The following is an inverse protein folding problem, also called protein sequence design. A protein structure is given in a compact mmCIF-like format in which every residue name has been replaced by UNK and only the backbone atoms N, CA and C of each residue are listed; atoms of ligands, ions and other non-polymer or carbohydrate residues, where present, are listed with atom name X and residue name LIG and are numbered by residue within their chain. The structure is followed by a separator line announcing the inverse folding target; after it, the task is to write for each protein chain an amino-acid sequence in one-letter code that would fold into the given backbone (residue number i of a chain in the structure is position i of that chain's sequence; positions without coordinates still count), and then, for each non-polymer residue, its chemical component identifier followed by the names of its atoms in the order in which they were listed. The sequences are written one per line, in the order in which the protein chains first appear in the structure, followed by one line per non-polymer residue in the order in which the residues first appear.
data_IF_611232418232
#
_entry.id   IF_611232418232
#
_cell.length_a   1.000
_cell.length_b   1.000
_cell.length_c   1.000
_cell.angle_alpha   90.00
_cell.angle_beta   90.00
_cell.angle_gamma   90.00
#
_symmetry.space_group_name_H-M   'P 1'
#
loop_
_entity.id
_entity.type
_entity.pdbx_description
1 polymer ?
#
# COMPACT_ATOMS: atom_id res chain seq x y z
N UNK A 1 -22.75 -4.87 27.84
CA UNK A 1 -23.31 -5.63 29.08
C UNK A 1 -22.31 -5.51 29.90
N UNK A 2 -22.12 -5.40 30.86
CA UNK A 2 -21.24 -5.68 32.06
C UNK A 2 -21.12 -6.86 32.54
N UNK A 3 -19.93 -7.75 32.56
CA UNK A 3 -19.96 -9.21 32.83
C UNK A 3 -19.62 -8.60 34.50
N UNK A 4 -20.82 -9.66 35.59
CA UNK A 4 -20.63 -9.38 36.86
C UNK A 4 -19.22 -10.20 37.53
N UNK A 5 -18.04 -9.89 37.97
CA UNK A 5 -17.50 -10.60 39.02
C UNK A 5 -18.06 -11.57 39.52
N UNK A 6 -17.78 -12.58 39.51
CA UNK A 6 -18.24 -13.85 40.13
C UNK A 6 -17.45 -14.00 41.60
N UNK A 7 -17.31 -12.99 42.74
CA UNK A 7 -16.69 -12.96 43.53
C UNK A 7 -16.98 -14.25 44.63
N UNK A 8 -16.77 -15.62 44.48
CA UNK A 8 -17.35 -16.47 45.35
C UNK A 8 -16.25 -17.90 44.99
N UNK A 9 -14.71 -17.52 45.51
CA UNK A 9 -14.38 -18.71 45.87
C UNK A 9 -13.46 -18.99 46.93
N UNK A 10 -14.19 -19.60 48.08
CA UNK A 10 -13.79 -19.59 49.58
C UNK A 10 -12.20 -20.25 49.50
N UNK A 11 -11.48 -19.28 49.78
CA UNK A 11 -9.96 -19.01 49.93
C UNK A 11 -9.94 -20.57 51.16
N UNK A 12 -9.39 -21.78 50.40
CA UNK A 12 -8.68 -22.09 51.57
C UNK A 12 -7.88 -22.04 51.22
N UNK A 13 -6.68 -21.89 52.45
CA UNK A 13 -5.31 -21.76 52.51
C UNK A 13 -4.63 -22.92 51.95
N UNK A 14 -4.37 -22.94 50.88
CA UNK A 14 -3.56 -24.26 50.30
C UNK A 14 -2.51 -23.92 49.75
N UNK A 15 -1.55 -24.31 50.61
CA UNK A 15 0.32 -24.47 50.29
C UNK A 15 0.35 -24.91 48.97
N UNK A 16 0.77 -23.80 48.38
CA UNK A 16 1.22 -23.89 46.60
C UNK A 16 1.21 -22.82 46.47
N UNK A 17 1.46 -22.63 44.64
CA UNK A 17 1.96 -21.00 44.18
C UNK A 17 0.32 -20.37 43.98
N UNK A 18 0.17 -19.16 44.52
CA UNK A 18 -0.60 -18.21 44.25
C UNK A 18 -0.97 -18.13 42.69
N UNK A 19 -2.70 -18.38 42.54
CA UNK A 19 -2.79 -18.43 41.00
C UNK A 19 -2.77 -17.65 40.56
N UNK A 20 -2.47 -17.19 39.47
CA UNK A 20 -2.31 -16.19 38.88
C UNK A 20 -3.99 -15.62 38.37
N UNK A 21 -4.28 -14.36 38.31
CA UNK A 21 -5.19 -13.43 38.27
C UNK A 21 -6.06 -13.94 37.02
N UNK A 22 -5.15 -13.92 35.53
CA UNK A 22 -5.48 -13.94 34.46
C UNK A 22 -4.92 -15.35 33.89
N UNK A 23 -5.14 -17.00 34.01
CA UNK A 23 -4.32 -17.85 33.61
C UNK A 23 -4.54 -18.17 31.91
N UNK A 24 -3.23 -18.06 31.11
CA UNK A 24 -3.55 -18.68 29.74
C UNK A 24 -4.42 -20.37 29.32
N UNK A 25 -5.60 -20.11 29.28
CA UNK A 25 -6.91 -21.25 29.11
C UNK A 25 -6.20 -21.98 27.88
N UNK A 26 -6.37 -21.45 26.84
CA UNK A 26 -5.97 -21.75 25.60
C UNK A 26 -4.98 -21.95 24.76
N UNK A 27 -5.15 -22.50 24.18
CA UNK A 27 -3.73 -23.60 23.70
C UNK A 27 -4.21 -24.02 21.91
N UNK A 28 -3.45 -23.18 20.75
CA UNK A 28 -3.31 -23.90 19.64
C UNK A 28 -2.21 -24.31 19.10
N UNK A 29 -2.17 -25.80 18.52
CA UNK A 29 -0.83 -26.08 18.22
C UNK A 29 -0.77 -25.90 16.44
N UNK A 30 0.36 -25.34 16.45
CA UNK A 30 0.87 -25.65 15.00
C UNK A 30 1.97 -26.85 14.89
N UNK A 31 1.72 -27.29 13.44
CA UNK A 31 2.62 -28.16 12.95
C UNK A 31 3.99 -27.46 11.92
N UNK A 32 5.08 -27.27 12.04
CA UNK A 32 5.87 -26.94 11.14
C UNK A 32 6.08 -28.26 10.48
N UNK A 33 6.73 -28.00 9.18
CA UNK A 33 7.06 -28.95 8.23
C UNK A 33 9.15 -28.57 8.63
N UNK A 34 9.71 -29.64 7.99
CA UNK A 34 11.29 -29.73 8.09
C UNK A 34 11.58 -28.26 7.79
N UNK A 35 11.34 -28.10 6.40
CA UNK A 35 11.81 -26.37 5.76
C UNK A 35 11.61 -24.99 6.71
N UNK A 36 10.09 -24.68 7.31
CA UNK A 36 9.85 -24.37 8.29
C UNK A 36 10.05 -24.53 9.54
N UNK A 37 11.01 -25.31 9.85
CA UNK A 37 10.79 -25.27 11.30
C UNK A 37 12.38 -24.84 11.40
N UNK A 38 13.31 -25.10 10.45
CA UNK A 38 15.23 -24.68 9.88
C UNK A 38 14.42 -23.25 10.19
N UNK A 39 13.64 -22.28 9.21
CA UNK A 39 13.43 -21.22 9.17
C UNK A 39 12.96 -20.20 10.52
N UNK A 40 11.92 -21.27 11.62
CA UNK A 40 11.49 -20.51 12.81
C UNK A 40 13.08 -20.96 14.11
N UNK A 41 13.88 -21.95 13.96
CA UNK A 41 14.47 -22.01 14.57
C UNK A 41 16.11 -20.45 14.32
N UNK A 42 16.10 -20.39 13.09
CA UNK A 42 16.94 -19.11 13.01
C UNK A 42 16.47 -17.34 13.23
N UNK A 43 14.97 -17.26 13.13
CA UNK A 43 14.36 -16.20 13.43
C UNK A 43 14.58 -16.01 14.92
N UNK A 44 13.80 -17.53 16.25
CA UNK A 44 14.28 -18.00 17.31
C UNK A 44 15.28 -17.45 17.57
N UNK A 45 16.38 -17.67 17.21
CA UNK A 45 17.78 -17.66 17.84
C UNK A 45 18.43 -15.59 17.82
N UNK A 46 17.72 -15.26 16.52
CA UNK A 46 17.57 -14.15 16.36
C UNK A 46 17.23 -13.00 17.73
N UNK A 47 15.82 -13.38 17.90
CA UNK A 47 15.69 -12.48 18.52
C UNK A 47 15.72 -12.53 20.10
N UNK A 48 16.78 -13.33 20.71
CA UNK A 48 17.47 -13.44 22.09
C UNK A 48 16.73 -13.99 22.64
N UNK A 49 15.23 -14.50 23.16
CA UNK A 49 14.35 -14.60 23.50
C UNK A 49 14.93 -16.52 24.13
N UNK A 50 14.58 -16.71 25.58
CA UNK A 50 14.70 -18.05 26.01
C UNK A 50 13.88 -19.13 25.63
N UNK A 51 12.45 -18.94 25.57
CA UNK A 51 11.41 -19.66 25.38
C UNK A 51 10.91 -19.25 23.78
N UNK A 52 10.29 -20.24 22.84
CA UNK A 52 9.64 -20.70 21.33
C UNK A 52 8.12 -19.77 22.12
N UNK A 53 7.78 -20.40 23.09
CA UNK A 53 6.49 -19.49 23.22
C UNK A 53 5.89 -18.26 22.98
N UNK A 54 6.91 -17.58 23.87
CA UNK A 54 7.59 -16.24 23.92
C UNK A 54 7.53 -15.44 22.90
N UNK A 55 8.34 -16.47 21.95
CA UNK A 55 9.16 -15.69 20.27
C UNK A 55 7.75 -15.72 19.71
N UNK A 56 6.95 -16.70 19.73
CA UNK A 56 5.55 -17.11 18.68
C UNK A 56 4.40 -15.78 19.71
N UNK A 57 4.28 -15.65 20.78
CA UNK A 57 3.69 -14.45 21.63
C UNK A 57 4.14 -13.21 20.84
N UNK A 58 4.87 -13.05 21.10
CA UNK A 58 5.62 -11.69 20.68
C UNK A 58 5.73 -11.16 19.19
N UNK A 59 5.58 -12.70 18.66
CA UNK A 59 5.46 -12.41 16.53
C UNK A 59 4.28 -12.16 16.57
N UNK A 60 3.41 -12.98 17.05
CA UNK A 60 1.92 -12.43 16.53
C UNK A 60 1.37 -11.07 17.14
N UNK A 61 1.59 -10.71 18.37
CA UNK A 61 1.29 -10.00 19.07
C UNK A 61 1.84 -8.56 19.28
N UNK A 62 2.96 -9.04 19.23
CA UNK A 62 4.18 -7.38 19.24
C UNK A 62 4.57 -7.55 18.22
N UNK A 63 3.87 -7.63 16.96
CA UNK A 63 4.31 -6.53 15.71
C UNK A 63 2.68 -6.72 15.56
N UNK A 64 2.28 -5.22 14.84
CA UNK A 64 1.29 -5.15 14.67
C UNK A 64 0.87 -5.85 13.24
N UNK A 65 -0.03 -7.04 13.41
CA UNK A 65 -0.17 -7.56 11.82
C UNK A 65 -1.23 -6.89 10.96
N UNK A 66 0.13 -5.76 10.13
CA UNK A 66 -0.75 -5.00 9.19
C UNK A 66 -1.66 -5.66 8.21
N UNK A 67 -2.77 -5.95 8.34
CA UNK A 67 -3.54 -6.99 7.38
C UNK A 67 -3.37 -5.88 6.29
N UNK A 68 -2.53 -5.90 5.20
CA UNK A 68 -2.92 -4.57 4.19
C UNK A 68 -3.64 -5.28 3.51
N UNK A 69 -5.26 -5.39 2.99
CA UNK A 69 -5.63 -5.60 2.18
C UNK A 69 -5.26 -4.80 0.79
N UNK A 70 -4.85 -5.30 0.27
CA UNK A 70 -3.73 -5.06 -1.27
C UNK A 70 -4.98 -5.19 -2.50
N UNK A 71 -5.59 -4.28 -2.51
CA UNK A 71 -6.17 -3.60 -3.72
C UNK A 71 -5.18 -3.81 -4.56
N UNK A 72 -4.96 -4.93 -5.36
CA UNK A 72 -4.24 -4.41 -6.73
C UNK A 72 -4.63 -4.30 -7.18
N UNK A 73 -6.05 -3.55 -7.85
CA UNK A 73 -6.30 -2.35 -8.58
C UNK A 73 -6.15 -1.18 -8.22
N UNK A 74 -6.03 -0.92 -7.25
CA UNK A 74 -5.79 0.40 -6.78
C UNK A 74 -4.44 0.96 -6.67
N UNK A 75 -3.42 -0.32 -6.13
CA UNK A 75 -1.99 -0.21 -6.48
C UNK A 75 -1.60 -0.10 -8.12
N UNK A 76 -2.20 -0.88 -9.36
CA UNK A 76 -1.66 -0.91 -10.65
C UNK A 76 -2.33 0.49 -10.89
N UNK A 77 -3.50 1.38 -10.47
CA UNK A 77 -3.66 2.62 -11.20
C UNK A 77 -3.20 3.59 -10.73
N UNK A 78 -2.73 3.66 -9.12
CA UNK A 78 -1.36 4.33 -8.56
C UNK A 78 -0.03 4.29 -9.57
N UNK A 79 0.29 2.96 -10.37
CA UNK A 79 1.59 3.12 -10.61
C UNK A 79 1.52 3.56 -12.29
N UNK A 80 0.27 3.34 -12.86
CA UNK A 80 0.10 3.81 -14.14
C UNK A 80 -0.41 5.61 -13.84
N UNK A 81 -0.59 5.76 -12.68
CA UNK A 81 -0.79 7.55 -12.70
C UNK A 81 1.09 8.04 -12.23
N UNK A 82 1.61 7.19 -11.81
CA UNK A 82 3.17 7.96 -11.71
C UNK A 82 3.87 7.47 -13.08
N UNK A 83 3.56 6.68 -13.52
CA UNK A 83 4.19 6.34 -15.28
C UNK A 83 3.75 7.44 -16.07
N UNK A 84 2.51 7.74 -15.88
CA UNK A 84 2.05 8.72 -16.86
C UNK A 84 2.65 10.42 -16.21
N UNK A 85 2.46 10.73 -15.56
CA UNK A 85 3.55 11.61 -14.97
C UNK A 85 4.84 12.32 -15.56
N UNK A 86 5.69 10.98 -15.61
CA UNK A 86 6.91 10.46 -16.92
C UNK A 86 6.93 10.86 -17.94
N UNK A 87 5.79 10.46 -18.25
CA UNK A 87 5.49 10.51 -19.86
C UNK A 87 5.08 11.92 -20.28
N UNK A 88 4.88 13.00 -19.21
CA UNK A 88 4.79 14.40 -19.73
C UNK A 88 6.08 14.86 -19.18
N UNK A 89 6.78 14.85 -18.38
CA UNK A 89 8.22 15.34 -18.45
C UNK A 89 9.00 14.94 -19.52
N UNK A 90 8.43 13.75 -20.03
CA UNK A 90 9.63 13.30 -21.06
C UNK A 90 8.47 13.69 -22.64
N UNK A 91 7.50 14.16 -22.83
CA UNK A 91 7.16 14.96 -24.02
C UNK A 91 7.66 16.54 -23.56
N UNK A 92 7.57 17.37 -22.90
CA UNK A 92 8.13 19.04 -22.15
C UNK A 92 9.34 18.48 -22.69
N UNK A 93 10.72 18.04 -22.10
CA UNK A 93 11.70 17.40 -22.18
C UNK A 93 12.17 17.58 -23.89
N UNK A 94 11.14 16.69 -24.44
CA UNK A 94 12.10 16.62 -25.98
C UNK A 94 10.91 17.47 -26.65
N UNK A 95 10.03 18.06 -26.45
CA UNK A 95 9.37 19.39 -27.04
C UNK A 95 10.33 20.73 -27.06
N UNK A 96 11.21 21.23 -26.19
CA UNK A 96 12.38 21.82 -25.68
C UNK A 96 13.54 21.58 -26.57
N UNK A 97 13.66 20.39 -26.45
CA UNK A 97 14.85 20.21 -27.48
C UNK A 97 14.02 20.21 -29.02
N UNK A 98 12.85 19.88 -29.50
CA UNK A 98 13.01 20.34 -30.75
C UNK A 98 12.75 21.59 -31.10
N UNK A 99 12.32 22.62 -30.48
CA UNK A 99 11.77 23.84 -30.53
C UNK A 99 13.76 24.56 -30.93
N UNK A 100 14.39 24.00 -29.79
CA UNK A 100 15.95 24.38 -29.77
C UNK A 100 16.61 24.21 -31.10
N UNK A 101 16.60 22.68 -31.57
CA UNK A 101 17.03 22.28 -32.71
C UNK A 101 16.19 22.90 -34.01
N UNK A 102 14.86 23.06 -34.12
CA UNK A 102 14.26 24.17 -34.94
C UNK A 102 15.07 25.27 -35.00
N UNK A 103 15.37 26.08 -34.00
CA UNK A 103 16.01 27.60 -33.97
C UNK A 103 16.81 27.52 -34.45
N UNK A 104 17.81 26.45 -34.48
CA UNK A 104 19.72 26.28 -34.60
C UNK A 104 19.46 26.00 -36.56
N UNK A 105 18.96 24.41 -36.77
CA UNK A 105 19.01 24.11 -37.88
C UNK A 105 18.39 24.53 -38.84
N UNK A 106 17.60 25.73 -38.88
CA UNK A 106 17.11 25.70 -40.31
C UNK A 106 16.63 27.15 -39.99
N UNK A 107 16.61 27.74 -41.22
CA UNK A 107 15.97 29.01 -41.87
C UNK A 107 14.49 29.29 -41.21
N UNK A 108 14.34 30.78 -41.20
CA UNK A 108 13.02 30.76 -40.60
C UNK A 108 11.67 30.24 -41.22
N UNK A 109 11.60 30.70 -42.76
CA UNK A 109 10.49 29.98 -43.47
C UNK A 109 10.17 28.48 -43.23
N UNK A 110 11.32 27.64 -43.31
CA UNK A 110 10.99 26.56 -42.77
C UNK A 110 10.74 26.03 -41.54
N UNK A 111 11.58 26.79 -40.58
CA UNK A 111 11.66 26.99 -39.16
C UNK A 111 10.29 27.23 -38.75
N UNK A 112 9.35 28.55 -39.09
CA UNK A 112 7.76 28.64 -38.58
C UNK A 112 6.79 27.62 -39.39
N UNK A 113 7.47 26.53 -40.45
CA UNK A 113 6.34 25.71 -40.99
C UNK A 113 6.46 24.60 -40.12
N UNK A 114 7.51 24.05 -39.16
CA UNK A 114 7.70 23.37 -38.53
C UNK A 114 7.17 23.57 -37.22
N UNK A 115 7.32 25.11 -36.76
CA UNK A 115 6.64 25.03 -35.12
C UNK A 115 5.21 25.33 -35.55
N UNK A 116 4.05 25.88 -36.69
CA UNK A 116 2.89 25.74 -36.55
C UNK A 116 2.70 24.36 -36.90
N UNK A 117 3.35 23.08 -37.48
CA UNK A 117 2.78 21.69 -37.36
C UNK A 117 3.32 21.68 -35.86
N UNK A 118 3.91 21.72 -35.11
CA UNK A 118 4.54 21.65 -33.67
C UNK A 118 3.19 22.31 -32.22
N UNK A 119 2.63 23.47 -32.97
CA UNK A 119 1.23 24.21 -32.59
C UNK A 119 0.65 23.43 -32.42
N UNK A 120 0.14 22.31 -34.07
CA UNK A 120 -0.71 21.84 -33.98
C UNK A 120 -1.29 20.53 -32.71
N UNK A 121 0.00 19.81 -33.13
CA UNK A 121 0.28 18.19 -32.47
C UNK A 121 -0.02 18.87 -30.51
N UNK A 122 0.46 20.01 -30.42
CA UNK A 122 0.59 20.45 -28.72
C UNK A 122 -0.96 20.78 -28.63
N UNK A 123 -1.77 21.09 -29.40
CA UNK A 123 -3.74 21.48 -29.21
C UNK A 123 -4.16 20.24 -28.96
N UNK A 124 -3.78 18.90 -29.80
CA UNK A 124 -3.92 17.79 -29.89
C UNK A 124 -4.15 17.01 -28.64
N UNK A 125 -3.00 17.29 -28.02
CA UNK A 125 -2.45 16.75 -26.59
C UNK A 125 -3.24 17.40 -25.58
N UNK A 126 -3.29 18.50 -25.40
CA UNK A 126 -4.23 19.57 -24.53
C UNK A 126 -5.23 19.23 -24.40
N UNK A 127 -6.27 18.94 -25.76
CA UNK A 127 -7.78 18.44 -25.95
C UNK A 127 -7.62 17.09 -25.03
N UNK A 128 -6.97 15.91 -25.51
CA UNK A 128 -6.41 14.58 -25.10
C UNK A 128 -6.38 14.71 -23.20
N UNK A 129 -5.16 15.45 -23.55
CA UNK A 129 -5.58 15.73 -21.11
C UNK A 129 -6.68 16.27 -20.88
N UNK A 130 -7.20 17.12 -21.59
CA UNK A 130 -8.68 17.27 -20.81
C UNK A 130 -9.64 16.18 -20.98
N UNK A 131 -9.91 15.44 -22.12
CA UNK A 131 -10.94 14.35 -21.75
C UNK A 131 -10.15 13.30 -20.67
N UNK A 132 -9.34 13.13 -20.61
CA UNK A 132 -8.18 12.39 -19.26
C UNK A 132 -8.85 12.59 -18.19
N UNK A 133 -8.41 14.01 -17.73
CA UNK A 133 -9.16 14.73 -16.46
C UNK A 133 -10.00 14.61 -16.15
N UNK A 134 -11.57 14.88 -17.60
CA UNK A 134 -12.66 14.58 -17.30
C UNK A 134 -13.52 13.15 -17.10
N UNK A 135 -12.70 12.05 -17.32
CA UNK A 135 -13.02 10.72 -17.71
C UNK A 135 -12.45 10.05 -16.19
N UNK A 136 -11.45 11.01 -15.52
CA UNK A 136 -10.72 10.46 -14.43
C UNK A 136 -12.51 11.02 -13.17
N UNK A 137 -12.72 12.57 -13.44
CA UNK A 137 -13.49 12.93 -12.38
C UNK A 137 -14.52 11.81 -12.82
N UNK A 138 -15.59 11.69 -13.98
CA UNK A 138 -16.45 11.11 -13.54
C UNK A 138 -16.39 9.61 -13.42
N UNK A 139 -15.26 9.00 -13.50
CA UNK A 139 -14.90 7.81 -12.54
C UNK A 139 -14.98 7.95 -11.09
N UNK A 140 -13.97 9.01 -10.21
CA UNK A 140 -14.47 9.38 -8.86
C UNK A 140 -15.58 9.78 -8.11
N UNK A 141 -16.37 10.23 -9.19
CA UNK A 141 -17.76 10.49 -8.59
C UNK A 141 -18.74 9.53 -8.56
N UNK A 142 -18.61 8.17 -9.86
CA UNK A 142 -19.43 7.23 -10.29
C UNK A 142 -18.65 6.23 -9.18
N UNK A 143 -17.91 5.68 -8.96
CA UNK A 143 -17.17 4.56 -8.16
C UNK A 143 -16.79 4.94 -6.76
N UNK A 144 -15.86 6.01 -6.54
CA UNK A 144 -15.15 6.37 -5.27
C UNK A 144 -15.89 7.23 -4.49
N UNK A 145 -17.22 7.93 -4.42
CA UNK A 145 -17.71 8.28 -3.70
C UNK A 145 -19.02 8.03 -3.75
N UNK A 146 -19.72 7.22 -4.72
CA UNK A 146 -20.78 6.06 -4.65
C UNK A 146 -20.15 4.88 -3.46
N UNK A 147 -19.38 4.69 -3.90
CA UNK A 147 -19.18 3.08 -2.40
C UNK A 147 -18.96 3.34 -1.07
N UNK A 148 -18.58 4.91 -0.98
CA UNK A 148 -18.17 5.21 0.68
C UNK A 148 -20.01 5.86 0.78
N UNK A 149 -20.39 6.08 -0.02
CA UNK A 149 -21.94 6.27 0.42
C UNK A 149 -23.03 5.04 0.68
N UNK A 150 -22.86 4.01 -0.03
CA UNK A 150 -23.14 2.40 0.27
C UNK A 150 -22.66 2.02 1.68
N UNK A 151 -21.35 2.26 1.80
CA UNK A 151 -20.70 1.60 3.03
C UNK A 151 -20.57 2.50 4.40
N UNK A 152 -21.72 3.70 4.63
CA UNK A 152 -22.51 4.14 5.50
C UNK A 152 -23.58 3.82 5.71
#
# INVERSE_FOLDING_TARGET
MRMEENKNRKTRKGVGRKPKTDPAVYRYVVRLNSEENVKFDIQFQKSGLRERSKFIKAMIFGKEIKVVRIDKATMDYYVRLTNFYHQFQAIGNNYNQTVKAIKNNFGEKRAYALLRNLEKTTIDLVVLSKRIIMLTHEFEETYLIKKQREEE
#
